data_IF_358863582737
#
_entry.id   IF_358863582737
#
_cell.length_a   1.000
_cell.length_b   1.000
_cell.length_c   1.000
_cell.angle_alpha   90.00
_cell.angle_beta   90.00
_cell.angle_gamma   90.00
#
_symmetry.space_group_name_H-M   'P 1'
#
loop_
_entity.id
_entity.type
_entity.pdbx_description
1 polymer ?
#
# COMPACT_ATOMS: atom_id res chain seq x y z
N UNK A 1 -17.85 -18.50 -13.60
CA UNK A 1 -16.99 -17.99 -13.64
C UNK A 1 -15.80 -18.71 -14.09
N UNK A 2 -15.62 -18.15 -15.74
CA UNK A 2 -15.00 -19.25 -16.44
C UNK A 2 -13.72 -18.96 -15.76
N UNK A 3 -13.07 -20.23 -16.04
CA UNK A 3 -11.37 -20.65 -15.59
C UNK A 3 -10.39 -20.22 -16.88
N UNK A 4 -10.34 -18.84 -16.84
CA UNK A 4 -8.78 -18.40 -17.50
C UNK A 4 -8.17 -19.65 -18.27
N UNK A 5 -8.20 -19.32 -19.13
CA UNK A 5 -7.10 -20.55 -19.76
C UNK A 5 -5.82 -19.71 -19.97
N UNK A 6 -5.39 -19.10 -19.35
CA UNK A 6 -4.15 -18.56 -19.53
C UNK A 6 -2.92 -19.28 -18.14
N UNK A 7 -2.47 -20.46 -19.06
CA UNK A 7 -1.20 -21.03 -18.78
C UNK A 7 -0.44 -20.25 -17.82
N UNK A 8 0.88 -19.50 -19.25
CA UNK A 8 1.80 -18.92 -18.49
C UNK A 8 1.93 -17.11 -19.45
N UNK A 9 1.86 -16.43 -18.25
CA UNK A 9 2.00 -14.73 -19.10
C UNK A 9 3.18 -14.89 -18.74
N UNK A 10 3.66 -14.42 -20.20
CA UNK A 10 5.19 -13.95 -20.50
C UNK A 10 5.16 -12.56 -21.01
N UNK A 11 6.26 -11.93 -20.55
CA UNK A 11 6.39 -10.74 -20.55
C UNK A 11 7.81 -10.50 -21.64
N UNK A 12 8.35 -10.23 -22.87
CA UNK A 12 9.41 -9.68 -23.06
C UNK A 12 9.34 -7.99 -23.74
N UNK A 13 10.61 -7.35 -22.72
CA UNK A 13 10.84 -5.86 -22.18
C UNK A 13 12.32 -4.85 -22.79
N UNK A 14 12.14 -4.76 -23.41
CA UNK A 14 12.98 -3.75 -23.94
C UNK A 14 13.08 -3.57 -25.68
N UNK A 15 13.46 -2.90 -26.07
CA UNK A 15 14.42 -2.13 -27.51
C UNK A 15 14.36 -3.04 -28.52
N UNK A 16 15.68 -4.03 -27.71
CA UNK A 16 15.84 -4.92 -28.68
C UNK A 16 15.19 -6.52 -28.93
N UNK A 17 14.03 -6.24 -28.00
CA UNK A 17 12.78 -7.27 -27.95
C UNK A 17 11.47 -6.80 -28.67
N UNK A 18 11.33 -5.58 -28.85
CA UNK A 18 10.05 -4.91 -29.05
C UNK A 18 10.40 -4.41 -30.45
N UNK A 19 10.97 -5.25 -31.51
CA UNK A 19 10.20 -5.15 -32.33
C UNK A 19 9.13 -5.28 -33.49
N UNK A 20 8.52 -4.30 -33.86
CA UNK A 20 6.87 -4.02 -34.20
C UNK A 20 6.12 -5.26 -35.51
N UNK A 21 7.42 -5.57 -35.78
CA UNK A 21 6.78 -7.26 -36.27
C UNK A 21 6.92 -8.86 -35.85
N UNK A 22 6.76 -8.43 -34.26
CA UNK A 22 6.87 -9.67 -33.69
C UNK A 22 5.74 -9.46 -32.73
N UNK A 23 4.61 -8.25 -32.31
CA UNK A 23 3.93 -8.43 -31.86
C UNK A 23 2.65 -9.28 -32.17
N UNK A 24 2.51 -9.76 -33.37
CA UNK A 24 1.41 -10.40 -33.75
C UNK A 24 1.95 -12.14 -34.07
N UNK A 25 3.11 -12.40 -33.66
CA UNK A 25 3.94 -13.49 -34.54
C UNK A 25 3.87 -14.75 -33.47
N UNK A 26 4.44 -14.78 -32.22
CA UNK A 26 4.43 -15.61 -31.31
C UNK A 26 3.24 -16.34 -30.80
N UNK A 27 2.37 -17.34 -31.13
CA UNK A 27 0.80 -17.79 -30.66
C UNK A 27 1.91 -19.28 -30.47
N UNK A 28 1.39 -19.11 -28.49
CA UNK A 28 1.27 -20.77 -27.75
C UNK A 28 -0.03 -20.92 -27.12
N UNK A 29 -0.34 -22.05 -27.37
CA UNK A 29 -1.58 -22.33 -26.88
C UNK A 29 -1.75 -22.64 -25.03
N UNK A 30 -0.31 -22.69 -24.35
CA UNK A 30 -0.24 -22.82 -23.36
C UNK A 30 0.87 -21.05 -22.83
N UNK A 31 0.53 -20.46 -23.54
CA UNK A 31 1.22 -18.67 -22.65
C UNK A 31 1.14 -17.86 -23.85
N UNK A 32 0.06 -16.70 -22.63
CA UNK A 32 0.37 -15.25 -23.50
C UNK A 32 1.75 -14.44 -23.35
N UNK A 33 1.34 -14.06 -24.73
CA UNK A 33 2.91 -13.29 -24.68
C UNK A 33 2.51 -11.75 -24.58
N UNK A 34 2.88 -10.95 -24.23
CA UNK A 34 3.25 -9.73 -24.63
C UNK A 34 4.27 -8.80 -24.27
N UNK A 35 4.51 -8.02 -25.33
CA UNK A 35 5.71 -7.20 -25.81
C UNK A 35 5.42 -5.71 -25.21
N UNK A 36 6.35 -5.20 -24.69
CA UNK A 36 6.62 -3.71 -24.19
C UNK A 36 7.74 -3.20 -24.99
N UNK A 37 8.42 -1.88 -25.31
CA UNK A 37 9.02 -1.15 -25.42
C UNK A 37 9.84 -0.90 -24.15
N UNK A 38 10.55 -0.13 -23.82
CA UNK A 38 11.11 0.54 -22.61
C UNK A 38 10.48 1.89 -22.07
N UNK A 39 9.80 2.60 -23.51
CA UNK A 39 8.53 3.53 -23.38
C UNK A 39 7.52 3.58 -23.26
N UNK A 40 7.31 2.21 -22.99
CA UNK A 40 5.89 1.81 -22.72
C UNK A 40 5.58 0.83 -21.11
N UNK A 41 6.94 1.03 -20.75
CA UNK A 41 6.71 0.25 -19.55
C UNK A 41 5.80 0.78 -18.21
N UNK A 42 5.26 2.15 -18.44
CA UNK A 42 4.15 2.56 -18.09
C UNK A 42 2.58 1.91 -18.30
N UNK A 43 2.51 1.24 -19.39
CA UNK A 43 1.24 0.75 -19.84
C UNK A 43 1.32 -0.82 -19.16
N UNK A 44 2.36 -1.71 -18.60
CA UNK A 44 2.84 -2.29 -17.84
C UNK A 44 2.33 -2.57 -16.54
N UNK A 45 0.66 -2.96 -16.35
CA UNK A 45 0.10 -3.17 -14.98
C UNK A 45 1.08 -3.27 -13.85
N UNK A 46 1.33 -4.46 -12.73
CA UNK A 46 2.52 -4.76 -12.30
C UNK A 46 3.39 -6.59 -13.04
N UNK A 47 4.79 -6.16 -12.73
CA UNK A 47 5.78 -7.43 -12.76
C UNK A 47 5.09 -8.80 -12.27
N UNK A 48 4.62 -8.69 -11.68
CA UNK A 48 4.00 -9.61 -10.33
C UNK A 48 2.31 -10.25 -10.85
N UNK A 49 2.12 -9.80 -12.12
CA UNK A 49 1.15 -10.60 -12.49
C UNK A 49 1.79 -11.51 -14.06
N UNK A 50 2.87 -11.45 -14.28
CA UNK A 50 3.48 -12.34 -15.00
C UNK A 50 4.20 -13.59 -14.20
N UNK A 51 4.41 -15.02 -15.27
CA UNK A 51 4.90 -16.17 -15.00
C UNK A 51 6.62 -16.08 -15.38
N UNK A 52 6.75 -15.24 -16.21
CA UNK A 52 8.21 -14.79 -17.08
C UNK A 52 8.58 -13.52 -17.22
N UNK A 53 9.64 -12.91 -16.90
CA UNK A 53 9.69 -11.40 -17.76
C UNK A 53 11.33 -12.10 -18.50
N UNK A 54 11.25 -11.40 -20.02
CA UNK A 54 12.66 -11.97 -20.51
C UNK A 54 13.09 -10.25 -20.99
N UNK A 55 14.31 -9.59 -20.24
CA UNK A 55 14.05 -8.28 -20.48
C UNK A 55 15.50 -8.35 -20.78
N UNK A 56 15.71 -7.48 -22.16
CA UNK A 56 16.92 -6.56 -22.27
C UNK A 56 16.84 -5.08 -21.65
N UNK A 57 17.72 -5.71 -20.57
CA UNK A 57 18.33 -4.47 -19.61
C UNK A 57 18.87 -3.33 -20.42
N UNK A 58 19.24 -3.21 -21.62
CA UNK A 58 19.95 -2.33 -22.41
C UNK A 58 19.01 -1.18 -22.64
N UNK A 59 17.35 -1.52 -22.75
CA UNK A 59 16.59 -0.41 -22.96
C UNK A 59 16.24 0.68 -21.74
N UNK A 60 17.34 0.32 -21.09
CA UNK A 60 16.39 1.29 -19.61
C UNK A 60 18.13 1.62 -18.69
N UNK A 61 19.26 2.02 -19.63
CA UNK A 61 20.11 2.55 -19.48
C UNK A 61 20.55 4.16 -19.28
N UNK A 62 19.55 4.97 -20.20
CA UNK A 62 19.49 5.90 -20.77
C UNK A 62 18.46 6.26 -19.54
N UNK A 63 17.56 6.00 -18.86
CA UNK A 63 16.31 6.95 -17.97
C UNK A 63 16.53 6.49 -16.32
N UNK A 64 17.15 7.27 -15.52
CA UNK A 64 17.00 6.94 -14.43
C UNK A 64 15.91 6.11 -14.09
N UNK A 65 14.91 7.03 -13.58
CA UNK A 65 13.57 7.05 -13.22
C UNK A 65 12.63 5.96 -13.77
N UNK A 66 12.81 5.53 -15.13
CA UNK A 66 12.61 4.16 -15.44
C UNK A 66 12.90 2.89 -14.64
N UNK A 67 14.46 3.31 -14.62
CA UNK A 67 15.15 2.09 -14.05
C UNK A 67 14.70 1.70 -12.41
N UNK A 68 14.48 2.96 -11.40
CA UNK A 68 14.15 2.82 -10.40
C UNK A 68 12.68 2.15 -10.52
N UNK A 69 12.05 2.70 -11.29
CA UNK A 69 10.68 2.00 -11.13
C UNK A 69 10.11 0.40 -11.47
N UNK A 70 11.29 0.22 -12.49
CA UNK A 70 11.58 -1.28 -12.87
C UNK A 70 12.39 -1.90 -11.92
N UNK A 71 13.26 -1.53 -11.02
CA UNK A 71 13.65 -2.24 -10.04
C UNK A 71 13.15 -2.42 -8.93
N UNK A 72 12.26 -1.56 -8.46
CA UNK A 72 11.19 -2.01 -7.53
C UNK A 72 10.20 -2.80 -7.83
N UNK A 73 9.42 -2.66 -9.14
CA UNK A 73 8.53 -3.52 -9.67
C UNK A 73 9.44 -5.50 -9.88
N UNK A 74 10.51 -5.05 -10.44
CA UNK A 74 11.29 -6.35 -9.96
C UNK A 74 11.69 -7.28 -8.81
N UNK A 75 11.88 -6.17 -7.65
CA UNK A 75 12.31 -6.75 -6.30
C UNK A 75 10.58 -7.12 -6.31
N UNK A 76 9.35 -6.41 -6.01
CA UNK A 76 7.99 -7.11 -5.59
C UNK A 76 8.13 -8.36 -6.30
N UNK A 77 8.15 -8.37 -8.01
CA UNK A 77 7.75 -9.21 -8.60
C UNK A 77 8.63 -10.80 -8.06
N UNK A 78 9.80 -10.50 -7.68
CA UNK A 78 10.56 -11.68 -7.48
C UNK A 78 10.36 -12.32 -6.06
N UNK A 79 9.58 -11.42 -4.69
CA UNK A 79 8.82 -11.89 -3.82
C UNK A 79 7.79 -12.80 -4.05
N UNK A 80 6.93 -12.58 -4.87
CA UNK A 80 5.77 -13.17 -5.75
C UNK A 80 6.25 -14.60 -6.26
N UNK A 81 7.01 -14.96 -7.12
CA UNK A 81 8.26 -16.08 -7.82
C UNK A 81 7.74 -15.72 -9.17
N UNK A 82 8.02 -14.47 -9.30
CA UNK A 82 8.12 -14.03 -11.47
C UNK A 82 9.63 -14.31 -11.35
N UNK A 83 9.53 -15.28 -12.67
CA UNK A 83 10.80 -15.95 -13.38
C UNK A 83 11.40 -14.78 -14.31
N UNK A 84 12.53 -13.90 -13.90
CA UNK A 84 13.59 -13.12 -15.22
C UNK A 84 14.43 -13.74 -15.84
N UNK A 85 14.56 -13.72 -17.42
CA UNK A 85 15.54 -13.95 -18.29
C UNK A 85 16.20 -12.95 -18.56
N UNK A 86 17.36 -12.65 -18.29
CA UNK A 86 18.18 -11.52 -19.02
C UNK A 86 18.66 -11.53 -19.95
N UNK A 87 18.31 -11.27 -21.20
CA UNK A 87 18.82 -11.30 -22.47
C UNK A 87 19.68 -10.30 -22.89
N UNK A 88 21.16 -10.85 -23.78
CA UNK A 88 21.83 -10.07 -24.26
C UNK A 88 22.22 -9.95 -25.68
N UNK A 89 21.96 -8.94 -26.58
CA UNK A 89 22.01 -8.91 -27.83
C UNK A 89 23.91 -8.71 -28.18
N UNK A 90 24.28 -9.70 -28.91
CA UNK A 90 25.87 -9.54 -29.07
C UNK A 90 26.06 -8.69 -30.97
N UNK A 91 25.48 -7.35 -30.46
CA UNK A 91 25.52 -6.67 -31.99
C UNK A 91 26.62 -5.48 -32.30
N UNK A 92 27.05 -5.27 -30.87
CA UNK A 92 28.55 -4.47 -30.62
C UNK A 92 29.51 -4.81 -29.61
N UNK A 93 30.66 -4.71 -29.53
CA UNK A 93 31.51 -4.87 -28.87
C UNK A 93 31.88 -3.89 -27.75
N UNK A 94 30.98 -2.93 -27.38
CA UNK A 94 30.74 -2.10 -26.94
C UNK A 94 29.91 -1.68 -25.66
N UNK A 95 28.72 -2.56 -26.24
CA UNK A 95 27.08 -2.39 -25.48
C UNK A 95 27.30 -3.68 -24.16
N UNK A 96 28.75 -3.87 -24.04
CA UNK A 96 29.49 -5.01 -23.27
C UNK A 96 28.80 -4.69 -21.70
N UNK A 97 27.95 -3.64 -21.02
CA UNK A 97 28.14 -3.61 -20.11
C UNK A 97 26.44 -3.26 -19.32
N UNK A 98 25.28 -3.35 -20.40
CA UNK A 98 24.11 -2.57 -19.67
C UNK A 98 23.31 -3.90 -19.02
N UNK A 99 23.03 -5.44 -20.12
CA UNK A 99 22.52 -6.02 -20.00
C UNK A 99 22.77 -7.23 -18.50
N UNK A 100 24.47 -6.87 -18.17
CA UNK A 100 24.85 -7.40 -16.79
C UNK A 100 24.93 -6.40 -15.71
N UNK A 101 24.03 -5.46 -16.25
CA UNK A 101 24.06 -4.40 -15.02
C UNK A 101 22.86 -4.76 -14.13
N UNK A 102 22.03 -5.42 -14.13
CA UNK A 102 20.63 -5.66 -13.20
C UNK A 102 21.52 -7.14 -12.39
N UNK A 103 22.23 -7.61 -13.13
CA UNK A 103 23.09 -8.94 -12.31
C UNK A 103 24.09 -8.06 -11.21
N UNK A 104 24.57 -7.40 -11.32
CA UNK A 104 25.45 -6.59 -10.55
C UNK A 104 25.08 -6.24 -9.76
N UNK A 105 23.53 -4.93 -9.81
CA UNK A 105 22.98 -4.40 -9.01
C UNK A 105 22.06 -5.39 -7.90
N UNK A 106 21.58 -6.77 -8.67
CA UNK A 106 21.17 -7.82 -7.27
C UNK A 106 22.61 -8.64 -6.94
N UNK A 107 24.01 -7.83 -7.02
CA UNK A 107 24.55 -8.93 -6.71
C UNK A 107 25.24 -10.40 -6.75
N UNK A 108 24.22 -10.59 -8.00
CA UNK A 108 24.20 -11.78 -8.31
C UNK A 108 25.04 -12.45 -9.01
N UNK A 109 26.36 -11.73 -9.97
CA UNK A 109 27.16 -12.09 -10.86
C UNK A 109 28.15 -10.75 -11.49
N UNK A 110 29.34 -11.29 -11.44
CA UNK A 110 30.21 -10.04 -12.31
C UNK A 110 30.39 -10.40 -13.41
N UNK A 111 30.39 -9.74 -14.78
CA UNK A 111 30.32 -10.02 -15.97
C UNK A 111 31.58 -9.50 -16.06
N UNK A 112 32.29 -10.28 -17.14
CA UNK A 112 33.68 -10.58 -17.33
C UNK A 112 33.61 -10.22 -19.48
N UNK A 113 34.15 -9.63 -20.19
CA UNK A 113 34.38 -9.32 -21.56
C UNK A 113 35.37 -10.36 -22.09
N UNK A 114 35.46 -11.59 -22.69
CA UNK A 114 36.49 -11.99 -23.58
C UNK A 114 36.74 -11.60 -24.67
N UNK A 115 36.64 -10.65 -25.18
CA UNK A 115 37.15 -10.13 -26.63
C UNK A 115 37.21 -10.68 -27.74
N UNK A 116 36.46 -12.07 -27.49
CA UNK A 116 36.06 -12.61 -28.50
C UNK A 116 34.60 -13.05 -28.59
N UNK A 117 33.89 -13.48 -29.49
CA UNK A 117 32.27 -14.29 -29.62
C UNK A 117 32.90 -15.88 -29.47
N UNK A 118 31.85 -16.58 -28.24
CA UNK A 118 32.14 -17.79 -28.40
C UNK A 118 30.83 -18.58 -28.71
N UNK A 119 31.36 -19.30 -30.02
CA UNK A 119 30.22 -19.82 -30.42
C UNK A 119 29.97 -21.60 -29.65
N UNK A 120 28.90 -22.46 -29.85
CA UNK A 120 29.54 -23.71 -29.66
C UNK A 120 29.38 -24.59 -28.30
N UNK A 121 29.19 -24.23 -27.03
CA UNK A 121 29.30 -23.86 -25.69
C UNK A 121 28.45 -25.35 -25.28
N UNK A 122 28.85 -25.98 -24.49
CA UNK A 122 28.43 -27.30 -23.85
C UNK A 122 26.89 -26.99 -23.47
N UNK A 123 25.60 -27.07 -23.51
CA UNK A 123 24.86 -26.88 -22.41
C UNK A 123 24.49 -28.50 -21.48
N UNK A 124 24.36 -27.82 -20.27
CA UNK A 124 24.28 -28.79 -18.43
C UNK A 124 22.78 -28.52 -18.54
N UNK A 125 21.90 -28.33 -19.23
CA UNK A 125 20.19 -28.27 -19.16
C UNK A 125 19.52 -28.68 -20.59
N UNK A 126 19.18 -29.89 -20.80
CA UNK A 126 18.82 -30.26 -22.01
C UNK A 126 18.01 -29.21 -22.78
N UNK A 127 16.77 -29.20 -21.94
CA UNK A 127 15.47 -27.74 -22.29
C UNK A 127 16.70 -27.08 -23.21
N UNK A 128 17.28 -26.30 -23.04
CA UNK A 128 18.17 -25.18 -23.77
C UNK A 128 19.24 -25.86 -24.98
N UNK A 129 19.03 -27.56 -24.79
CA UNK A 129 20.23 -27.62 -26.20
C UNK A 129 19.77 -26.66 -27.15
N UNK A 130 18.61 -26.74 -27.54
CA UNK A 130 18.52 -27.32 -29.15
C UNK A 130 17.84 -25.00 -29.44
N UNK A 131 17.87 -24.67 -27.90
CA UNK A 131 18.02 -23.15 -28.47
C UNK A 131 19.88 -22.67 -28.37
N UNK A 132 20.58 -23.37 -27.51
CA UNK A 132 21.95 -22.81 -27.18
C UNK A 132 22.73 -23.18 -28.85
N UNK A 133 22.40 -24.02 -29.10
CA UNK A 133 23.08 -24.67 -30.56
C UNK A 133 23.02 -23.63 -31.61
N UNK A 134 22.23 -23.09 -31.73
CA UNK A 134 21.81 -21.77 -32.95
C UNK A 134 21.90 -20.65 -32.82
N UNK A 135 21.22 -19.71 -31.68
CA UNK A 135 21.12 -18.29 -30.86
C UNK A 135 21.75 -18.75 -29.56
N UNK A 136 22.75 -19.44 -28.76
CA UNK A 136 23.49 -19.08 -27.96
C UNK A 136 25.27 -19.23 -27.90
N UNK A 137 25.16 -17.98 -28.03
CA UNK A 137 26.72 -17.73 -28.30
C UNK A 137 26.91 -16.42 -28.01
N UNK A 138 27.77 -16.22 -27.18
CA UNK A 138 28.15 -15.03 -26.03
C UNK A 138 29.85 -14.28 -26.23
N UNK A 139 29.81 -12.96 -26.07
CA UNK A 139 31.23 -12.25 -25.58
C UNK A 139 31.31 -12.13 -24.01
N UNK A 140 30.28 -12.89 -23.06
CA UNK A 140 30.58 -12.51 -21.76
C UNK A 140 30.80 -14.09 -20.98
N UNK A 141 31.35 -13.87 -20.00
CA UNK A 141 31.46 -14.84 -18.84
C UNK A 141 31.40 -14.18 -17.39
N UNK A 142 31.58 -15.33 -16.86
CA UNK A 142 30.97 -15.05 -15.03
C UNK A 142 32.28 -16.17 -14.55
N UNK A 143 33.01 -15.40 -13.68
CA UNK A 143 33.62 -16.51 -12.46
C UNK A 143 33.38 -15.99 -11.45
N UNK A 144 32.94 -15.08 -10.48
CA UNK A 144 32.13 -14.81 -9.58
C UNK A 144 30.92 -14.55 -9.35
N UNK A 145 30.17 -16.14 -9.07
CA UNK A 145 28.84 -16.43 -8.98
C UNK A 145 28.43 -16.74 -7.41
N UNK A 146 27.51 -16.14 -7.34
CA UNK A 146 26.71 -16.91 -6.16
C UNK A 146 26.66 -18.87 -5.99
N UNK A 147 27.14 -19.15 -4.91
CA UNK A 147 27.64 -20.41 -4.56
C UNK A 147 26.06 -21.35 -5.08
N UNK A 148 25.30 -21.00 -5.15
CA UNK A 148 23.82 -21.18 -5.40
C UNK A 148 23.62 -21.56 -7.33
N UNK A 149 24.21 -20.89 -7.92
CA UNK A 149 24.13 -20.64 -9.30
C UNK A 149 24.40 -22.06 -10.15
N UNK A 150 23.65 -22.11 -11.08
CA UNK A 150 23.48 -23.37 -11.85
C UNK A 150 23.78 -23.07 -12.88
N UNK A 151 25.42 -23.61 -13.63
CA UNK A 151 25.39 -23.36 -15.36
C UNK A 151 24.54 -23.80 -16.01
N UNK A 152 24.21 -23.06 -17.24
CA UNK A 152 23.30 -23.77 -18.16
C UNK A 152 24.31 -24.27 -19.13
N UNK A 153 24.66 -23.19 -19.53
CA UNK A 153 25.46 -23.32 -20.96
C UNK A 153 26.95 -22.48 -20.64
N UNK A 154 27.97 -23.65 -21.00
CA UNK A 154 29.69 -23.38 -20.84
C UNK A 154 30.18 -23.50 -21.63
N UNK A 155 31.74 -23.12 -22.00
CA UNK A 155 32.76 -23.71 -22.88
C UNK A 155 33.97 -23.63 -22.35
N UNK A 156 34.81 -24.90 -22.46
CA UNK A 156 36.02 -25.81 -21.47
C UNK A 156 36.18 -24.55 -20.07
N UNK A 157 35.14 -24.72 -19.11
CA UNK A 157 34.48 -24.48 -18.07
C UNK A 157 34.27 -23.05 -18.33
N UNK A 158 34.39 -22.06 -19.02
CA UNK A 158 34.23 -20.69 -19.10
C UNK A 158 32.47 -21.04 -18.80
N UNK A 159 31.68 -20.01 -17.87
CA UNK A 159 30.40 -20.49 -17.64
C UNK A 159 30.08 -19.02 -18.44
N UNK A 160 29.00 -19.28 -19.52
CA UNK A 160 28.34 -18.36 -20.09
C UNK A 160 26.45 -18.30 -20.19
N UNK A 161 26.34 -19.05 -19.80
CA UNK A 161 24.53 -18.43 -18.94
C UNK A 161 24.45 -19.63 -18.11
N UNK A 162 23.74 -19.21 -17.24
CA UNK A 162 23.21 -19.96 -15.44
C UNK A 162 21.85 -19.20 -15.55
N UNK A 163 21.74 -20.05 -14.16
CA UNK A 163 20.55 -19.90 -13.56
C UNK A 163 20.45 -19.76 -11.91
N UNK A 164 20.38 -18.75 -11.03
CA UNK A 164 20.53 -18.47 -10.03
C UNK A 164 18.93 -18.91 -9.02
N UNK A 165 18.82 -19.41 -8.11
CA UNK A 165 17.52 -19.02 -7.41
C UNK A 165 17.95 -17.53 -6.10
N UNK A 166 16.70 -16.77 -6.56
CA UNK A 166 16.94 -15.25 -5.35
C UNK A 166 15.20 -15.44 -4.91
N UNK A 167 15.06 -15.48 -3.67
CA UNK A 167 14.01 -15.73 -2.61
C UNK A 167 12.96 -16.62 -3.50
N UNK A 168 11.79 -16.41 -4.27
CA UNK A 168 11.14 -17.47 -5.04
C UNK A 168 10.89 -17.27 -6.27
N UNK A 169 12.01 -16.47 -6.79
CA UNK A 169 11.95 -16.55 -8.12
C UNK A 169 13.33 -17.16 -8.72
N UNK A 170 13.55 -17.75 -10.10
CA UNK A 170 14.84 -18.05 -11.22
C UNK A 170 15.01 -16.23 -11.85
N UNK A 171 16.66 -16.29 -11.87
CA UNK A 171 16.95 -14.77 -12.41
C UNK A 171 17.90 -15.85 -12.80
N UNK A 172 17.56 -16.08 -14.66
CA UNK A 172 18.36 -16.50 -15.54
C UNK A 172 19.48 -15.20 -16.57
N UNK A 173 20.56 -15.63 -16.54
CA UNK A 173 21.41 -15.30 -17.47
C UNK A 173 21.43 -16.04 -18.55
N UNK A 174 21.29 -15.35 -20.25
CA UNK A 174 20.81 -16.62 -21.15
C UNK A 174 21.68 -15.31 -22.66
N UNK A 175 22.77 -15.76 -23.17
CA UNK A 175 22.82 -15.07 -23.99
C UNK A 175 22.47 -15.66 -25.25
N UNK A 176 21.85 -14.38 -26.23
CA UNK A 176 21.29 -14.75 -27.39
C UNK A 176 22.29 -13.67 -28.55
N UNK A 177 22.33 -14.42 -29.81
CA UNK A 177 22.89 -14.22 -30.73
C UNK A 177 21.39 -14.26 -31.85
N UNK A 178 20.98 -12.81 -32.27
CA UNK A 178 20.13 -12.51 -33.54
C UNK A 178 20.81 -12.21 -34.64
N UNK A 179 19.68 -12.69 -35.74
CA UNK A 179 20.18 -11.81 -36.78
C UNK A 179 19.29 -11.18 -37.68
N UNK A 180 19.36 -9.77 -37.13
CA UNK A 180 18.32 -8.43 -37.19
C UNK A 180 18.04 -8.63 -38.39
N UNK A 181 18.65 -9.08 -39.53
CA UNK A 181 18.32 -8.75 -40.93
C UNK A 181 17.45 -10.10 -41.29
N UNK A 182 17.03 -10.92 -40.09
CA UNK A 182 16.45 -12.03 -40.65
C UNK A 182 15.24 -12.19 -39.31
N UNK A 183 13.81 -11.56 -39.54
CA UNK A 183 12.84 -11.49 -39.02
C UNK A 183 12.08 -12.32 -38.31
N UNK A 184 12.18 -13.89 -39.29
CA UNK A 184 11.90 -15.18 -39.10
C UNK A 184 13.00 -15.86 -38.27
N UNK A 185 14.26 -15.90 -38.22
CA UNK A 185 15.16 -16.13 -37.12
C UNK A 185 14.88 -15.62 -36.02
N UNK A 186 14.68 -14.29 -35.44
CA UNK A 186 14.22 -13.69 -34.83
C UNK A 186 12.86 -14.11 -33.34
N UNK A 187 11.90 -14.39 -34.72
CA UNK A 187 11.52 -15.24 -33.53
C UNK A 187 11.32 -16.83 -33.42
N UNK A 188 11.32 -17.35 -34.07
CA UNK A 188 12.42 -18.86 -33.79
C UNK A 188 12.93 -18.92 -32.84
N UNK A 189 13.96 -17.70 -32.43
CA UNK A 189 14.90 -17.62 -31.09
C UNK A 189 14.04 -17.33 -30.02
N UNK A 190 13.15 -16.65 -30.20
CA UNK A 190 12.25 -16.26 -29.37
C UNK A 190 10.97 -17.96 -28.20
N UNK A 191 10.83 -18.11 -29.48
CA UNK A 191 10.25 -19.44 -29.61
C UNK A 191 10.74 -20.31 -28.77
N UNK A 192 11.88 -20.99 -29.44
CA UNK A 192 12.71 -21.46 -28.39
C UNK A 192 13.45 -21.07 -27.36
N UNK A 193 13.55 -20.10 -26.91
CA UNK A 193 13.89 -19.44 -25.92
C UNK A 193 12.40 -19.19 -25.08
N UNK A 194 11.81 -19.30 -24.94
CA UNK A 194 10.68 -19.43 -23.83
C UNK A 194 10.17 -20.54 -23.93
N UNK A 195 10.34 -21.43 -24.95
CA UNK A 195 9.92 -22.74 -24.88
C UNK A 195 10.94 -23.82 -23.53
N UNK A 196 12.18 -23.18 -23.77
CA UNK A 196 13.48 -23.69 -22.90
C UNK A 196 13.49 -23.30 -21.72
N UNK A 197 13.03 -21.93 -21.02
CA UNK A 197 12.71 -21.32 -19.64
C UNK A 197 11.32 -21.88 -19.11
N UNK A 198 10.27 -21.58 -19.95
CA UNK A 198 9.30 -22.67 -19.52
C UNK A 198 9.53 -24.26 -19.18
N UNK A 199 9.89 -25.12 -20.20
CA UNK A 199 10.03 -26.54 -19.65
C UNK A 199 11.25 -26.66 -18.68
N UNK A 200 12.20 -25.66 -18.52
CA UNK A 200 12.79 -25.54 -17.07
C UNK A 200 12.46 -25.18 -15.90
N UNK A 201 11.10 -24.20 -16.08
CA UNK A 201 10.72 -23.47 -14.65
C UNK A 201 9.72 -25.05 -14.52
N UNK A 202 9.02 -25.44 -15.29
CA UNK A 202 7.90 -26.88 -15.05
C UNK A 202 8.95 -27.98 -14.62
N UNK A 203 10.13 -28.21 -14.75
CA UNK A 203 10.56 -29.54 -14.57
C UNK A 203 11.43 -29.37 -13.53
N UNK A 204 11.61 -27.90 -12.59
CA UNK A 204 12.54 -27.40 -11.49
C UNK A 204 11.70 -27.21 -10.75
N UNK A 205 10.41 -27.03 -11.04
CA UNK A 205 9.43 -26.40 -9.58
C UNK A 205 9.30 -27.79 -8.72
N UNK A 206 10.05 -27.67 -7.62
CA UNK A 206 9.72 -28.46 -6.24
C UNK A 206 8.50 -28.20 -5.29
N UNK A 207 8.06 -26.81 -5.49
CA UNK A 207 6.90 -26.70 -4.63
C UNK A 207 5.88 -26.73 -5.24
N UNK A 208 4.69 -26.71 -4.39
CA UNK A 208 3.15 -26.31 -5.34
C UNK A 208 2.99 -25.13 -5.96
N UNK A 209 2.92 -24.94 -6.92
CA UNK A 209 2.23 -23.77 -7.79
C UNK A 209 1.12 -23.22 -6.94
N UNK A 210 0.92 -21.75 -6.83
CA UNK A 210 0.01 -20.86 -6.14
C UNK A 210 -1.69 -21.30 -6.65
N UNK A 211 -2.24 -21.73 -7.59
CA UNK A 211 -3.34 -22.30 -7.65
C UNK A 211 -3.57 -23.67 -7.34
N UNK A 212 -2.50 -24.50 -6.96
CA UNK A 212 -2.89 -25.93 -6.24
C UNK A 212 -2.43 -25.65 -4.55
N UNK A 213 -1.76 -24.63 -4.45
CA UNK A 213 -2.14 -24.21 -2.64
C UNK A 213 -3.50 -23.71 -2.47
N UNK A 214 -4.13 -22.97 -3.53
CA UNK A 214 -5.41 -22.03 -3.00
C UNK A 214 -6.52 -23.11 -3.46
N UNK A 215 -6.25 -23.75 -4.52
CA UNK A 215 -7.54 -24.92 -4.59
C UNK A 215 -7.68 -26.14 -3.64
N UNK A 216 -8.23 -27.00 -2.73
CA UNK A 216 -8.41 -27.69 -1.90
C UNK A 216 -8.25 -28.79 -3.29
N UNK A 217 -7.40 -29.97 -3.28
CA UNK A 217 -7.31 -31.40 -4.03
C UNK A 217 -8.11 -32.29 -2.86
N UNK A 218 -7.93 -32.56 -1.41
CA UNK A 218 -8.44 -33.10 -0.85
C UNK A 218 -9.82 -32.77 -0.19
N UNK A 219 -10.75 -34.13 -0.04
CA UNK A 219 -11.94 -33.44 0.84
C UNK A 219 -12.03 -32.78 2.18
N UNK A 220 -10.53 -33.74 3.29
CA UNK A 220 -10.75 -32.80 4.17
C UNK A 220 -9.84 -31.80 4.04
N UNK A 221 -9.15 -30.85 3.14
CA UNK A 221 -8.77 -29.33 2.97
C UNK A 221 -9.60 -28.78 2.36
N UNK A 222 -11.15 -29.29 1.73
CA UNK A 222 -11.71 -28.14 1.53
C UNK A 222 -12.22 -27.59 2.81
N UNK A 223 -12.76 -28.69 3.96
CA UNK A 223 -13.33 -28.54 5.37
C UNK A 223 -12.82 -27.50 5.99
N UNK A 224 -11.32 -27.65 5.78
CA UNK A 224 -10.29 -26.68 6.31
C UNK A 224 -10.39 -25.49 5.99
N UNK A 225 -10.58 -24.97 4.48
CA UNK A 225 -10.45 -23.94 3.60
C UNK A 225 -11.54 -23.13 3.75
N UNK A 226 -12.97 -24.10 3.93
CA UNK A 226 -14.31 -23.33 4.52
C UNK A 226 -14.33 -23.01 5.90
N UNK A 227 -13.42 -23.43 6.92
CA UNK A 227 -13.47 -23.48 8.19
C UNK A 227 -12.86 -21.72 8.31
N UNK A 228 -11.21 -21.92 7.25
CA UNK A 228 -10.46 -20.56 7.57
C UNK A 228 -11.41 -19.64 6.89
N UNK A 229 -12.00 -19.58 6.03
CA UNK A 229 -12.68 -18.61 4.91
C UNK A 229 -13.59 -18.45 6.26
N UNK A 230 -14.53 -18.83 6.98
CA UNK A 230 -15.48 -18.79 7.87
C UNK A 230 -14.33 -17.62 9.25
N UNK A 231 -13.62 -18.30 9.47
CA UNK A 231 -12.61 -17.30 10.53
C UNK A 231 -12.28 -16.15 10.11
N UNK A 232 -11.68 -16.00 9.31
CA UNK A 232 -11.43 -14.58 8.68
C UNK A 232 -12.41 -13.76 8.48
N UNK A 233 -13.78 -14.35 8.14
CA UNK A 233 -15.02 -13.71 8.11
C UNK A 233 -15.63 -12.52 9.26
N UNK A 234 -15.03 -14.13 10.62
CA UNK A 234 -15.40 -13.47 11.65
C UNK A 234 -14.41 -12.31 12.21
N UNK A 235 -13.44 -12.64 11.84
CA UNK A 235 -12.45 -11.78 12.75
C UNK A 235 -12.63 -10.04 11.63
N UNK A 236 -13.07 -10.38 10.52
CA UNK A 236 -12.75 -8.96 10.22
C UNK A 236 -14.54 -7.80 10.75
N UNK A 237 -15.66 -8.76 11.03
CA UNK A 237 -16.71 -8.55 11.51
C UNK A 237 -16.09 -7.92 13.01
N UNK A 238 -15.27 -8.58 13.50
CA UNK A 238 -15.05 -8.21 14.85
C UNK A 238 -13.99 -6.71 14.56
N UNK A 239 -13.31 -6.56 14.39
CA UNK A 239 -12.06 -6.01 14.03
C UNK A 239 -12.99 -4.29 13.23
N UNK A 240 -14.21 -4.91 12.65
CA UNK A 240 -14.96 -3.62 12.18
C UNK A 240 -15.74 -2.90 13.30
N UNK A 241 -15.73 -3.78 14.31
CA UNK A 241 -16.32 -3.50 15.44
C UNK A 241 -15.43 -2.57 16.78
N UNK A 242 -14.02 -2.87 16.58
CA UNK A 242 -13.30 -2.12 17.45
C UNK A 242 -12.94 -1.36 16.46
N UNK A 243 -12.68 -0.77 15.82
CA UNK A 243 -12.58 -0.30 14.62
C UNK A 243 -13.83 1.29 14.92
N UNK A 244 -14.79 1.21 15.16
CA UNK A 244 -15.42 2.12 15.72
C UNK A 244 -14.81 2.55 16.96
N UNK A 245 -14.66 2.08 18.22
CA UNK A 245 -13.70 2.34 19.20
C UNK A 245 -12.41 3.20 18.81
N UNK A 246 -11.64 2.83 18.21
CA UNK A 246 -10.56 3.55 17.75
C UNK A 246 -10.80 4.65 17.43
N UNK A 247 -11.44 4.88 16.52
CA UNK A 247 -12.07 6.34 16.00
C UNK A 247 -12.38 7.15 16.91
N UNK A 248 -13.35 6.37 18.00
CA UNK A 248 -13.75 7.55 18.69
C UNK A 248 -12.30 7.77 19.74
N UNK A 249 -11.52 7.03 20.04
CA UNK A 249 -10.04 7.13 20.82
C UNK A 249 -9.00 8.11 20.29
N UNK A 250 -9.09 7.62 18.88
CA UNK A 250 -8.43 8.45 17.96
C UNK A 250 -8.41 10.29 18.10
N UNK A 251 -9.55 10.36 18.47
CA UNK A 251 -10.56 11.53 18.73
C UNK A 251 -9.51 12.53 20.05
N UNK A 252 -9.16 11.73 20.82
CA UNK A 252 -8.54 12.45 21.74
C UNK A 252 -7.17 13.08 21.73
N UNK A 253 -6.05 12.01 20.37
CA UNK A 253 -5.36 12.61 19.86
C UNK A 253 -4.93 13.55 18.91
N UNK A 254 -6.42 14.17 18.39
CA UNK A 254 -5.77 14.90 17.17
C UNK A 254 -6.01 16.34 17.97
N UNK A 255 -5.29 17.24 16.51
CA UNK A 255 -5.39 18.27 16.61
C UNK A 255 -5.41 19.56 15.75
N UNK A 256 -5.68 20.20 15.83
CA UNK A 256 -6.47 21.74 15.61
C UNK A 256 -7.20 21.64 14.10
N UNK A 257 -7.15 21.54 12.80
CA UNK A 257 -8.23 21.03 11.72
C UNK A 257 -8.50 19.82 11.80
N UNK A 258 -7.76 18.69 12.10
CA UNK A 258 -8.13 17.14 12.06
C UNK A 258 -9.25 16.80 13.13
N UNK A 259 -9.10 18.00 14.35
CA UNK A 259 -9.83 17.85 15.47
C UNK A 259 -11.10 18.30 15.18
N UNK A 260 -11.19 19.33 14.32
CA UNK A 260 -12.40 20.48 14.00
C UNK A 260 -12.90 19.60 12.92
N UNK A 261 -12.41 18.69 12.24
CA UNK A 261 -13.49 18.08 10.97
C UNK A 261 -13.90 16.49 11.54
N UNK A 262 -13.20 16.29 12.64
CA UNK A 262 -13.17 14.63 13.05
C UNK A 262 -14.31 14.89 14.38
N UNK A 263 -14.69 15.46 15.15
CA UNK A 263 -15.53 16.04 16.08
C UNK A 263 -16.85 16.42 15.30
N UNK A 264 -16.74 16.98 14.62
CA UNK A 264 -18.31 17.38 13.94
C UNK A 264 -18.72 16.48 12.87
N UNK A 265 -17.63 15.61 12.52
CA UNK A 265 -18.30 14.14 12.14
C UNK A 265 -18.58 13.48 12.93
N UNK A 266 -17.67 13.10 14.43
CA UNK A 266 -18.52 12.49 15.61
C UNK A 266 -19.73 12.91 16.28
N UNK A 267 -19.93 14.13 16.20
CA UNK A 267 -21.18 14.99 17.18
C UNK A 267 -21.90 14.40 15.97
N UNK A 268 -22.76 14.54 14.62
CA UNK A 268 -23.30 14.11 13.90
C UNK A 268 -23.59 12.60 13.83
N UNK A 269 -22.82 12.04 12.99
CA UNK A 269 -22.83 10.38 13.41
C UNK A 269 -22.94 9.58 14.41
N UNK A 270 -22.17 10.16 15.46
CA UNK A 270 -22.50 9.20 16.51
C UNK A 270 -23.41 9.32 17.81
N UNK A 271 -23.58 10.58 17.79
CA UNK A 271 -24.14 11.85 19.14
C UNK A 271 -25.62 12.19 18.30
N UNK A 272 -25.88 12.00 17.13
CA UNK A 272 -26.72 12.57 16.01
C UNK A 272 -27.10 13.68 16.11
N UNK A 273 -26.04 14.71 16.39
CA UNK A 273 -26.51 16.40 17.06
C UNK A 273 -26.18 16.99 15.24
N UNK A 274 -27.30 18.11 15.08
CA UNK A 274 -27.43 18.80 13.41
C UNK A 274 -26.34 19.65 13.61
N UNK A 275 -25.56 20.20 12.62
CA UNK A 275 -24.33 20.74 13.11
C UNK A 275 -24.65 21.65 11.81
N UNK A 276 -24.07 22.87 11.79
CA UNK A 276 -23.69 23.71 10.55
C UNK A 276 -22.77 24.17 10.67
N UNK A 277 -22.05 24.57 9.55
CA UNK A 277 -20.84 25.60 9.52
C UNK A 277 -20.96 26.69 8.18
N UNK A 278 -20.39 27.61 8.48
CA UNK A 278 -20.51 28.90 7.90
C UNK A 278 -18.99 28.84 7.07
N UNK A 279 -19.09 29.44 5.89
CA UNK A 279 -17.69 29.52 4.66
C UNK A 279 -16.93 30.76 5.64
N UNK A 280 -17.68 31.46 6.14
CA UNK A 280 -17.12 32.68 6.66
C UNK A 280 -15.93 32.18 7.93
N UNK A 281 -15.68 31.35 8.57
CA UNK A 281 -14.98 30.92 9.20
C UNK A 281 -14.36 31.64 10.76
N UNK A 282 -15.91 32.47 10.70
CA UNK A 282 -15.95 33.52 12.02
C UNK A 282 -15.87 32.35 13.28
N UNK A 283 -17.00 31.32 13.34
CA UNK A 283 -16.94 30.15 14.43
C UNK A 283 -16.62 28.86 13.71
N UNK A 284 -16.18 27.79 14.39
CA UNK A 284 -16.03 27.18 14.68
C UNK A 284 -17.04 26.15 13.86
N UNK A 285 -18.44 26.10 14.35
CA UNK A 285 -19.44 25.66 13.93
C UNK A 285 -21.02 26.33 15.04
N UNK A 286 -21.66 26.17 14.51
CA UNK A 286 -23.49 26.07 15.40
C UNK A 286 -24.11 24.45 15.29
N UNK A 287 -24.32 24.84 16.59
CA UNK A 287 -25.73 23.37 16.34
C UNK A 287 -26.72 23.98 16.26
N UNK A 288 -27.53 23.47 15.45
CA UNK A 288 -29.40 23.84 14.88
C UNK A 288 -30.26 22.84 15.51
N UNK A 289 -31.22 23.03 15.66
CA UNK A 289 -32.44 22.71 15.84
C UNK A 289 -33.05 21.43 14.64
N UNK A 290 -34.41 20.97 15.10
CA UNK A 290 -35.03 20.47 13.96
C UNK A 290 -35.23 21.29 12.56
N UNK A 291 -35.57 22.45 12.85
CA UNK A 291 -35.98 23.39 11.92
C UNK A 291 -34.63 24.40 11.10
N UNK A 292 -33.40 23.63 11.56
CA UNK A 292 -32.40 24.36 10.84
C UNK A 292 -31.69 25.77 12.05
N UNK A 293 -32.73 26.24 12.55
CA UNK A 293 -32.41 27.17 13.54
C UNK A 293 -31.30 27.04 14.30
N UNK A 294 -30.26 28.26 14.45
CA UNK A 294 -28.89 28.24 15.39
C UNK A 294 -29.45 28.22 16.90
N UNK A 295 -29.03 27.41 18.00
CA UNK A 295 -29.76 26.99 19.15
C UNK A 295 -28.26 26.83 20.21
N UNK A 296 -26.88 26.87 19.18
CA UNK A 296 -25.52 27.84 20.17
C UNK A 296 -24.95 27.61 19.65
N UNK A 297 -23.94 28.30 19.73
CA UNK A 297 -22.81 28.77 19.05
C UNK A 297 -21.42 27.87 19.87
N UNK A 298 -20.57 27.09 19.01
CA UNK A 298 -19.41 26.62 19.57
C UNK A 298 -18.04 26.55 18.83
N UNK A 299 -16.96 26.40 19.56
CA UNK A 299 -15.99 26.77 19.67
C UNK A 299 -14.88 25.21 19.77
N UNK A 300 -13.96 24.91 19.02
CA UNK A 300 -13.30 23.95 19.28
C UNK A 300 -12.16 24.33 19.21
N UNK A 301 -10.97 23.80 20.35
CA UNK A 301 -9.56 24.06 20.84
C UNK A 301 -9.04 22.65 21.35
N UNK A 302 -7.38 22.80 20.94
CA UNK A 302 -6.35 21.92 21.13
C UNK A 302 -5.35 22.35 22.33
N UNK A 303 -4.66 22.12 22.91
CA UNK A 303 -3.62 21.88 23.40
C UNK A 303 -2.78 21.02 24.07
N UNK A 304 -1.65 21.25 23.73
CA UNK A 304 -0.65 20.19 24.40
C UNK A 304 -0.20 20.27 25.74
N UNK A 305 -0.57 20.98 26.56
CA UNK A 305 -0.66 21.11 28.20
C UNK A 305 -1.86 20.99 28.58
N UNK A 306 -2.13 21.49 29.65
CA UNK A 306 -3.88 21.60 30.76
C UNK A 306 -4.48 22.79 29.53
N UNK A 307 -5.75 22.90 30.08
CA UNK A 307 -6.82 23.94 29.60
C UNK A 307 -6.16 25.62 30.19
N UNK A 308 -6.45 26.55 29.33
CA UNK A 308 -6.32 28.14 29.70
C UNK A 308 -7.31 28.38 29.54
N UNK A 309 -7.77 29.82 30.47
CA UNK A 309 -8.71 30.83 30.01
C UNK A 309 -8.61 31.72 29.08
N UNK A 310 -7.49 31.80 28.40
CA UNK A 310 -7.95 32.45 26.89
C UNK A 310 -8.54 31.62 25.99
N UNK A 311 -8.88 30.35 26.07
CA UNK A 311 -9.92 29.77 25.21
C UNK A 311 -11.08 30.19 25.49
N UNK A 312 -11.48 30.75 26.18
CA UNK A 312 -12.98 30.93 26.95
C UNK A 312 -13.19 32.15 26.17
N UNK A 313 -12.03 33.17 26.38
CA UNK A 313 -12.56 34.51 25.54
C UNK A 313 -12.52 34.49 23.88
N UNK A 314 -11.86 33.46 23.37
CA UNK A 314 -12.21 33.45 21.91
C UNK A 314 -13.60 32.91 21.41
N UNK A 315 -14.37 31.58 22.48
CA UNK A 315 -15.53 31.80 22.03
C UNK A 315 -16.51 32.80 22.33
N UNK A 316 -16.24 34.03 23.41
CA UNK A 316 -17.30 35.00 23.52
C UNK A 316 -16.73 35.69 22.60
N UNK A 317 -15.68 36.13 22.00
CA UNK A 317 -15.38 37.20 20.81
C UNK A 317 -16.13 36.78 19.67
N UNK A 318 -16.51 35.65 19.27
CA UNK A 318 -17.77 34.60 18.44
C UNK A 318 -18.88 35.07 18.53
N UNK A 319 -19.40 35.33 19.78
CA UNK A 319 -21.06 35.28 20.58
C UNK A 319 -21.04 36.93 19.87
N UNK A 320 -19.91 37.87 20.68
CA UNK A 320 -19.92 39.44 20.30
C UNK A 320 -20.33 39.96 18.89
N UNK A 321 -19.24 39.12 18.04
CA UNK A 321 -19.18 39.82 16.65
C UNK A 321 -20.73 39.15 16.21
N UNK A 322 -21.07 38.15 16.34
CA UNK A 322 -22.63 37.54 16.01
C UNK A 322 -24.13 38.60 16.51
N UNK A 323 -23.22 39.19 17.37
CA UNK A 323 -24.75 40.04 17.96
C UNK A 323 -25.79 39.21 19.24
N UNK A 324 -24.90 38.20 19.48
CA UNK A 324 -26.18 36.69 20.26
C UNK A 324 -26.18 37.87 21.31
N UNK A 325 -27.52 37.51 21.97
CA UNK A 325 -27.82 37.42 23.71
C UNK A 325 -27.08 36.71 24.67
N UNK A 326 -26.98 37.79 25.40
CA UNK A 326 -25.89 37.40 26.87
C UNK A 326 -25.93 36.27 26.99
N UNK A 327 -26.97 35.47 27.19
CA UNK A 327 -27.84 34.08 27.63
C UNK A 327 -27.09 33.19 26.84
N UNK A 328 -27.16 33.42 24.95
CA UNK A 328 -27.07 32.34 24.12
C UNK A 328 -26.17 31.41 24.36
N UNK A 329 -26.96 29.76 23.86
CA UNK A 329 -25.73 28.82 24.32
C UNK A 329 -24.50 29.34 23.97
N UNK A 330 -23.14 28.62 24.42
CA UNK A 330 -22.18 29.05 24.10
C UNK A 330 -21.15 27.68 24.75
N UNK A 331 -20.41 26.78 23.63
CA UNK A 331 -19.92 25.97 23.91
C UNK A 331 -18.28 26.03 23.10
N UNK A 332 -17.72 25.26 24.11
CA UNK A 332 -16.06 25.33 24.13
C UNK A 332 -15.75 24.18 24.60
N UNK A 333 -15.62 23.45 23.43
CA UNK A 333 -15.06 21.64 23.05
C UNK A 333 -13.40 21.93 23.29
N UNK A 334 -12.66 21.67 24.23
CA UNK A 334 -11.49 21.11 24.45
C UNK A 334 -10.55 19.74 24.49
N UNK A 335 -9.55 19.58 23.76
CA UNK A 335 -8.72 18.12 23.47
C UNK A 335 -7.78 19.00 24.55
N UNK A 336 -7.64 18.49 25.66
CA UNK A 336 -6.41 19.30 26.73
C UNK A 336 -4.91 17.87 26.60
N UNK A 337 -3.90 18.49 27.08
CA UNK A 337 -2.81 17.11 27.53
C UNK A 337 -2.41 16.21 26.41
N UNK A 338 -2.03 17.16 25.03
CA UNK A 338 -2.05 15.91 24.00
C UNK A 338 -0.95 15.71 24.32
N UNK A 339 0.28 16.11 25.02
CA UNK A 339 1.45 15.43 25.41
C UNK A 339 1.55 13.91 26.07
N UNK A 340 0.26 13.81 26.76
CA UNK A 340 0.09 12.57 27.54
C UNK A 340 0.71 11.49 26.98
N UNK A 341 1.44 10.88 27.62
CA UNK A 341 2.65 9.37 27.76
C UNK A 341 1.33 8.52 28.27
N UNK A 342 0.14 8.32 29.00
CA UNK A 342 -0.78 7.34 29.51
C UNK A 342 -2.29 7.65 29.42
N UNK A 343 -3.34 7.43 29.72
CA UNK A 343 -4.61 7.75 30.12
C UNK A 343 -4.83 8.43 30.87
N UNK A 344 -4.38 8.16 31.99
CA UNK A 344 -4.16 8.74 33.47
C UNK A 344 -4.02 10.33 33.34
N UNK A 345 -2.56 10.39 32.73
CA UNK A 345 -2.38 12.03 32.36
C UNK A 345 -3.31 12.50 31.28
N UNK A 346 -3.10 11.90 30.30
CA UNK A 346 -5.01 12.48 29.24
C UNK A 346 -5.93 13.27 30.18
N UNK A 347 -6.72 12.13 30.78
CA UNK A 347 -7.79 12.49 31.31
C UNK A 347 -7.62 13.44 33.05
N UNK A 348 -7.05 14.10 33.37
CA UNK A 348 -6.70 15.15 33.94
C UNK A 348 -7.51 15.87 34.34
N UNK A 349 -8.48 16.41 34.94
CA UNK A 349 -9.48 17.15 34.74
C UNK A 349 -9.19 18.61 35.52
N UNK A 350 -10.51 19.53 34.64
CA UNK A 350 -10.25 21.03 34.76
C UNK A 350 -10.22 21.10 36.30
N UNK A 351 -9.38 22.30 37.23
CA UNK A 351 -9.25 23.11 38.48
C UNK A 351 -10.67 23.74 38.20
N UNK A 352 -10.60 24.27 39.74
CA UNK A 352 -11.57 24.91 40.14
C UNK A 352 -12.49 25.57 39.54
N UNK A 353 -10.93 26.88 39.21
CA UNK A 353 -11.07 27.79 39.08
C UNK A 353 -11.07 28.28 37.54
N UNK A 354 -11.01 27.09 36.92
CA UNK A 354 -11.06 26.58 34.98
C UNK A 354 -13.03 26.95 35.09
N UNK A 355 -13.11 25.89 35.67
CA UNK A 355 -14.86 25.85 35.17
C UNK A 355 -15.69 26.78 35.77
N UNK A 356 -15.18 27.62 37.18
CA UNK A 356 -15.57 28.27 38.07
C UNK A 356 -15.77 29.95 37.13
N UNK A 357 -14.67 30.13 36.30
CA UNK A 357 -14.63 30.97 35.54
C UNK A 357 -15.11 30.90 33.73
N UNK A 358 -15.34 29.72 33.42
CA UNK A 358 -16.51 29.41 32.44
C UNK A 358 -17.73 29.54 32.45
N UNK A 359 -18.19 29.14 33.82
CA UNK A 359 -19.57 29.41 34.33
C UNK A 359 -20.34 31.26 34.67
N UNK A 360 -18.99 32.08 34.82
CA UNK A 360 -19.67 33.49 35.02
C UNK A 360 -19.37 33.65 33.70
N UNK A 361 -18.78 33.18 32.82
CA UNK A 361 -19.20 33.50 31.51
C UNK A 361 -20.61 33.04 30.57
N UNK A 362 -20.96 32.52 30.84
CA UNK A 362 -21.97 31.68 30.22
C UNK A 362 -21.27 30.44 29.45
N UNK A 363 -20.31 30.28 29.71
CA UNK A 363 -19.52 29.00 28.65
C UNK A 363 -19.76 27.72 29.73
N UNK A 364 -20.31 26.61 28.65
CA UNK A 364 -20.63 25.67 28.56
C UNK A 364 -19.26 24.72 28.09
N UNK A 365 -18.11 24.41 28.73
CA UNK A 365 -16.58 23.47 28.66
C UNK A 365 -16.89 22.16 28.55
N UNK A 366 -16.68 21.07 27.57
CA UNK A 366 -16.80 20.24 27.54
C UNK A 366 -15.32 19.63 26.72
N UNK A 367 -14.53 18.28 26.96
CA UNK A 367 -13.55 18.06 27.06
C UNK A 367 -13.53 16.81 25.81
N UNK A 368 -12.80 16.25 25.12
CA UNK A 368 -13.34 15.14 24.18
C UNK A 368 -13.50 14.24 24.75
N UNK A 369 -12.89 13.93 26.46
CA UNK A 369 -12.94 12.59 27.08
C UNK A 369 -14.30 12.89 26.82
N UNK A 370 -14.89 13.59 27.55
CA UNK A 370 -16.06 13.84 28.34
C UNK A 370 -17.09 13.26 27.07
N UNK A 371 -17.04 14.04 25.68
CA UNK A 371 -18.12 13.47 24.03
C UNK A 371 -17.66 12.46 23.91
N UNK A 372 -16.44 11.83 24.57
CA UNK A 372 -16.81 10.00 23.91
C UNK A 372 -17.20 9.28 24.89
N UNK A 373 -17.32 9.95 26.33
CA UNK A 373 -18.05 9.31 26.91
C UNK A 373 -19.39 9.25 27.11
N UNK A 374 -20.23 10.49 26.97
CA UNK A 374 -21.43 10.47 25.98
C UNK A 374 -21.95 10.23 25.09
N UNK A 375 -20.89 9.82 24.24
CA UNK A 375 -21.28 8.30 23.28
C UNK A 375 -21.13 7.04 23.72
N UNK A 376 -20.42 6.41 24.27
CA UNK A 376 -21.04 5.47 25.08
C UNK A 376 -21.99 5.65 25.75
N UNK A 377 -22.22 6.40 26.54
CA UNK A 377 -23.92 6.43 27.23
C UNK A 377 -24.76 5.87 26.27
N UNK A 378 -24.64 7.15 25.41
CA UNK A 378 -26.00 6.92 24.12
C UNK A 378 -25.77 5.48 23.76
N UNK A 379 -24.33 4.98 23.62
CA UNK A 379 -24.53 4.01 22.63
C UNK A 379 -24.58 2.06 24.17
N UNK A 380 -24.95 2.78 24.68
CA UNK A 380 -25.54 1.88 26.02
C UNK A 380 -26.87 2.03 26.51
N UNK A 381 -27.60 3.25 25.70
CA UNK A 381 -29.00 3.49 26.14
C UNK A 381 -29.25 3.96 27.26
N UNK A 382 -28.44 4.91 27.88
CA UNK A 382 -27.81 5.34 29.18
C UNK A 382 -28.61 6.98 29.05
N UNK A 383 -28.32 7.30 28.24
CA UNK A 383 -29.03 8.92 27.83
C UNK A 383 -29.40 9.04 26.43
N UNK A 384 -30.37 10.08 26.20
CA UNK A 384 -31.12 9.86 24.91
C UNK A 384 -29.91 11.48 24.04
N UNK A 385 -30.31 11.21 22.97
CA UNK A 385 -29.85 12.56 21.82
C UNK A 385 -30.49 14.15 22.61
N UNK A 386 -31.49 13.78 22.94
CA UNK A 386 -32.10 15.10 23.75
C UNK A 386 -31.92 15.23 24.82
N UNK A 387 -31.71 14.49 25.79
CA UNK A 387 -30.69 14.49 26.95
C UNK A 387 -29.66 15.06 26.75
N UNK A 388 -28.75 15.00 25.98
CA UNK A 388 -27.77 15.62 25.60
C UNK A 388 -28.05 16.68 25.29
N UNK A 389 -28.40 16.97 24.18
CA UNK A 389 -28.73 18.41 23.68
C UNK A 389 -29.45 18.84 24.67
N UNK A 390 -30.05 18.49 25.53
CA UNK A 390 -30.79 19.94 27.12
C UNK A 390 -29.52 20.18 27.52
N UNK A 391 -28.04 19.19 27.85
CA UNK A 391 -27.07 19.68 28.52
C UNK A 391 -26.08 20.53 28.01
N UNK A 392 -25.98 20.34 26.73
CA UNK A 392 -25.45 21.11 26.14
C UNK A 392 -25.87 22.71 25.83
N UNK A 393 -27.63 22.76 25.95
CA UNK A 393 -27.84 24.13 26.15
C UNK A 393 -28.51 24.89 27.42
N UNK A 394 -28.50 24.07 28.67
CA UNK A 394 -29.02 24.41 29.64
C UNK A 394 -27.47 24.80 30.23
N UNK A 395 -27.00 23.76 30.79
CA UNK A 395 -25.19 23.96 31.96
C UNK A 395 -24.37 24.49 31.11
N UNK A 396 -23.42 25.51 32.14
CA UNK A 396 -22.66 26.47 32.51
C UNK A 396 -21.79 25.74 32.89
N UNK A 397 -19.96 26.31 32.76
CA UNK A 397 -19.17 25.92 33.33
C UNK A 397 -18.79 24.29 32.56
N UNK A 398 -18.86 23.16 32.84
CA UNK A 398 -18.16 22.22 32.69
C UNK A 398 -18.79 20.88 32.62
N UNK A 399 -19.38 20.89 31.99
CA UNK A 399 -20.18 18.76 31.61
C UNK A 399 -18.65 18.09 31.95
N UNK A 400 -18.81 17.40 32.76
CA UNK A 400 -18.24 16.33 33.28
C UNK A 400 -18.62 15.08 32.99
N UNK A 401 -18.27 13.86 32.05
CA UNK A 401 -18.66 12.63 32.20
C UNK A 401 -17.78 11.63 33.02
N UNK A 402 -18.24 11.24 34.39
CA UNK A 402 -16.57 10.41 35.04
C UNK A 402 -16.35 9.00 34.28
N UNK A 403 -15.57 8.23 34.54
CA UNK A 403 -15.00 6.81 34.26
C UNK A 403 -15.67 6.32 34.63
N UNK A 404 -16.89 6.20 35.56
CA UNK A 404 -18.30 5.16 36.01
C UNK A 404 -19.38 5.60 34.68
N UNK A 405 -19.02 6.10 33.71
CA UNK A 405 -20.17 6.73 33.25
C UNK A 405 -21.68 7.89 33.82
N UNK A 406 -20.89 8.49 35.00
CA UNK A 406 -21.89 9.54 36.09
C UNK A 406 -22.25 11.04 35.08
N UNK A 407 -22.69 11.69 34.80
CA UNK A 407 -22.67 13.20 34.44
C UNK A 407 -22.72 14.24 35.11
N UNK A 408 -22.13 15.19 35.81
CA UNK A 408 -22.16 15.99 36.17
C UNK A 408 -21.57 16.92 35.76
N UNK A 409 -22.69 18.11 35.90
CA UNK A 409 -22.15 19.55 35.50
C UNK A 409 -21.85 20.56 36.69
N UNK A 410 -20.63 21.00 36.89
CA UNK A 410 -19.45 21.85 37.33
C UNK A 410 -19.39 23.41 37.05
N UNK A 411 -19.79 24.73 37.54
CA UNK A 411 -20.07 24.59 39.33
C UNK A 411 -21.61 23.95 39.21
N UNK A 412 -22.17 23.56 40.47
CA UNK A 412 -23.46 23.05 40.61
C UNK A 412 -24.58 24.82 40.48
#
# INVERSE_FOLDING_TARGET
MEIDKAGHKVLLIGEGLAYSHIENGILREDAEISFYTSKQFNEIDRLRNYTLCIVDYSAFSNQEQFRELFYKQLLEAIEYGVNFCVVYFNDSVDSNRIGSQILKELKLAKPHSLGKIVHDGKTNKKEFSAYVKRWGSSAISFHDISEQATVIFNKDSIMLGFFTQLIKSKILYIPFSRNTSNKKDLKEGFESLIDSILTFIASSQIDLPIWAKETPFFSDEKSLFDKKALLQKELFDIESKIQIFDNAKSLLLQREYILENSLLDFLQNQLELKIFREEKFKEDFWLVDESEDKIAIAEIKSANKGFRRDMIFRVLDHKSENELAENFPTLLFVNCNLQAGSWKDKEKSLSKDEYDFAANHDVLVIRIEDVVRLWELKRLRKITKEEILNYLLIAKGWLYVNPKLEIEVKPR
#
